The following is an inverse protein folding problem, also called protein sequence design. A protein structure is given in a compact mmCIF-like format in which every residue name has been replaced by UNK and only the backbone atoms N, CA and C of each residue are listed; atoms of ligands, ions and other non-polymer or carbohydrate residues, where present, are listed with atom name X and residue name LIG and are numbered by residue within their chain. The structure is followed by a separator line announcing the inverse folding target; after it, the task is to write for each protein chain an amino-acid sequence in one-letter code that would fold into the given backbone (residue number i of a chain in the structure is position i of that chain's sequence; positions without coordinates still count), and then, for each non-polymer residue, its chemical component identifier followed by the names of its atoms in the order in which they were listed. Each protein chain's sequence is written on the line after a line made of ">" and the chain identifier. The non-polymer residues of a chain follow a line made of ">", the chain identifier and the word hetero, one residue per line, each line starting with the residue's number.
data_IF_354166804634
#
_entry.id   IF_354166804634
#
_cell.length_a   1.000
_cell.length_b   1.000
_cell.length_c   1.000
_cell.angle_alpha   90.00
_cell.angle_beta   90.00
_cell.angle_gamma   90.00
#
_symmetry.space_group_name_H-M   'P 1'
#
loop_
_entity.id
_entity.type
_entity.pdbx_description
1 polymer ?
#
# COMPACT_ATOMS: atom_id res chain seq x y z
N UNK A 1 -7.30 4.90 2.35
CA UNK A 1 -6.62 4.27 1.39
C UNK A 1 -6.00 5.22 0.43
N UNK A 2 -4.69 5.09 0.12
CA UNK A 2 -3.84 5.48 -0.95
C UNK A 2 -4.56 5.25 -2.34
N UNK A 3 -4.64 4.27 -2.88
CA UNK A 3 -5.16 3.74 -4.05
C UNK A 3 -6.88 3.18 -4.02
N UNK A 4 -7.63 3.34 -5.00
CA UNK A 4 -8.87 2.79 -5.15
C UNK A 4 -8.74 2.03 -6.47
N UNK A 5 -9.65 0.20 -6.30
CA UNK A 5 -9.26 -1.16 -6.79
C UNK A 5 -10.97 -0.85 -7.38
N UNK A 6 -11.75 -0.28 -6.11
CA UNK A 6 -13.06 -0.52 -6.63
C UNK A 6 -13.52 -0.47 -7.95
N UNK A 7 -12.63 0.58 -8.76
CA UNK A 7 -13.64 0.85 -10.07
C UNK A 7 -13.43 -0.44 -11.11
N UNK A 8 -12.62 -1.65 -10.58
CA UNK A 8 -12.76 -2.82 -11.50
C UNK A 8 -14.18 -3.37 -11.38
N UNK A 9 -14.78 -3.15 -9.86
CA UNK A 9 -16.05 -3.55 -9.59
C UNK A 9 -17.07 -3.09 -10.41
N UNK A 10 -16.82 -1.99 -11.07
CA UNK A 10 -18.06 -1.13 -11.63
C UNK A 10 -17.82 -1.27 -12.92
N UNK A 11 -16.68 -1.57 -13.76
CA UNK A 11 -16.51 -1.95 -14.98
C UNK A 11 -15.42 -0.48 -15.49
N UNK A 12 -15.51 0.00 -14.80
CA UNK A 12 -14.66 1.46 -15.62
C UNK A 12 -13.51 1.24 -16.09
N UNK A 13 -12.65 0.67 -14.83
CA UNK A 13 -11.20 0.43 -15.30
C UNK A 13 -11.28 -1.55 -15.39
N UNK A 14 -9.82 -1.75 -16.16
CA UNK A 14 -9.25 -3.31 -15.98
C UNK A 14 -8.84 -3.55 -15.13
N UNK A 15 -8.52 -5.19 -14.93
CA UNK A 15 -7.10 -5.43 -13.58
C UNK A 15 -6.17 -4.86 -14.01
N UNK A 16 -5.86 -4.67 -15.16
CA UNK A 16 -4.22 -4.40 -16.03
C UNK A 16 -4.18 -2.82 -15.89
N UNK A 17 -5.46 -2.14 -16.09
CA UNK A 17 -5.50 -1.08 -15.49
C UNK A 17 -4.87 -0.43 -14.38
N UNK A 18 -5.69 -0.84 -13.43
CA UNK A 18 -5.22 -0.58 -12.05
C UNK A 18 -3.94 -1.31 -11.72
N UNK A 19 -3.65 -2.61 -11.90
CA UNK A 19 -2.28 -3.31 -11.89
C UNK A 19 -1.22 -1.87 -12.41
N UNK A 20 -1.81 -1.39 -13.43
CA UNK A 20 -0.16 -0.17 -13.79
C UNK A 20 -0.21 1.02 -12.90
N UNK A 21 -1.45 1.82 -12.84
CA UNK A 21 -1.68 2.85 -11.51
C UNK A 21 -1.15 2.43 -10.42
N UNK A 22 -1.13 1.21 -9.81
CA UNK A 22 -1.04 0.43 -8.34
C UNK A 22 1.07 0.70 -8.87
N UNK A 23 1.58 0.32 -9.98
CA UNK A 23 2.86 -0.11 -10.19
C UNK A 23 3.53 1.50 -10.23
N UNK A 24 2.91 2.57 -11.21
CA UNK A 24 3.13 4.04 -11.11
C UNK A 24 3.19 4.82 -9.15
N UNK A 25 2.40 3.99 -8.64
CA UNK A 25 1.75 4.25 -7.31
C UNK A 25 3.46 4.26 -6.50
N UNK A 26 3.29 2.75 -6.62
CA UNK A 26 4.74 2.31 -6.03
C UNK A 26 6.11 3.08 -6.29
N UNK A 27 5.88 3.23 -7.36
CA UNK A 27 7.32 4.27 -7.73
C UNK A 27 7.50 5.60 -7.75
N UNK A 28 6.15 6.28 -7.21
CA UNK A 28 5.82 7.41 -7.01
C UNK A 28 6.38 7.20 -5.10
N UNK A 29 5.92 6.35 -4.47
CA UNK A 29 6.49 6.23 -2.88
C UNK A 29 7.48 6.30 -2.89
N UNK A 30 8.00 4.88 -3.62
CA UNK A 30 10.04 4.82 -3.47
C UNK A 30 10.67 5.96 -4.36
N UNK A 31 9.92 6.88 -4.84
CA UNK A 31 11.49 7.85 -5.29
C UNK A 31 10.74 9.03 -4.13
N UNK A 32 9.77 9.18 -2.89
CA UNK A 32 9.80 10.07 -2.42
C UNK A 32 8.81 11.24 -3.27
N UNK A 33 8.03 11.20 -4.61
CA UNK A 33 7.00 12.09 -4.79
C UNK A 33 5.94 12.18 -3.94
N UNK A 34 5.34 11.11 -3.86
CA UNK A 34 4.56 10.58 -2.65
C UNK A 34 4.57 9.93 -1.46
N UNK A 35 3.76 10.62 -0.68
CA UNK A 35 4.28 9.97 0.58
C UNK A 35 2.30 9.39 0.93
N UNK A 36 2.63 8.12 1.69
CA UNK A 36 1.83 7.48 1.98
C UNK A 36 0.95 8.00 3.23
N UNK A 37 -0.79 7.48 3.28
CA UNK A 37 -1.77 8.51 4.49
C UNK A 37 -0.41 7.37 5.47
N UNK A 38 -0.09 6.53 6.20
CA UNK A 38 0.72 5.88 6.87
C UNK A 38 1.66 6.64 7.73
N UNK A 39 2.69 6.96 6.49
CA UNK A 39 3.75 8.18 6.68
C UNK A 39 3.59 9.58 6.95
N UNK A 40 2.20 9.83 6.42
CA UNK A 40 1.76 11.47 6.32
C UNK A 40 1.25 11.64 8.21
N UNK A 41 0.37 10.85 8.60
CA UNK A 41 0.11 11.08 9.85
C UNK A 41 0.76 9.99 10.88
N UNK A 42 2.06 9.67 10.18
CA UNK A 42 2.84 9.27 11.47
C UNK A 42 1.84 7.72 11.98
N UNK A 43 1.68 7.01 11.61
CA UNK A 43 1.16 5.45 11.80
C UNK A 43 1.76 4.46 11.74
N UNK A 44 2.86 4.35 13.10
CA UNK A 44 3.92 3.90 12.53
C UNK A 44 3.26 2.77 14.10
N UNK A 45 3.33 1.41 14.38
CA UNK A 45 3.53 0.87 14.98
C UNK A 45 4.76 0.04 15.53
N UNK A 46 5.09 -0.60 16.55
CA UNK A 46 6.24 -0.76 16.57
C UNK A 46 7.05 -2.27 16.19
N UNK A 47 7.73 -2.49 15.92
CA UNK A 47 8.22 -3.37 15.25
C UNK A 47 7.89 -5.22 16.26
N UNK A 48 7.09 -6.03 15.41
CA UNK A 48 6.67 -7.29 16.54
C UNK A 48 7.37 -8.25 15.50
N UNK A 49 9.07 -8.73 16.40
CA UNK A 49 9.32 -9.73 15.70
C UNK A 49 8.77 -11.57 15.73
N UNK A 50 8.76 -11.98 15.12
CA UNK A 50 8.20 -13.18 14.97
C UNK A 50 9.13 -14.16 15.70
N UNK A 51 8.55 -14.71 17.25
CA UNK A 51 8.95 -15.71 17.88
C UNK A 51 8.03 -16.68 17.61
N UNK A 52 9.08 -17.91 16.96
CA UNK A 52 8.01 -19.18 17.03
C UNK A 52 8.43 -19.91 18.24
N UNK A 53 9.27 -19.30 19.30
CA UNK A 53 9.43 -20.30 20.54
C UNK A 53 8.57 -20.42 21.60
N UNK A 54 8.37 -20.62 22.59
CA UNK A 54 7.61 -20.17 23.66
C UNK A 54 8.15 -19.57 24.74
N UNK A 55 7.98 -18.50 25.31
CA UNK A 55 8.40 -17.71 26.17
C UNK A 55 8.55 -18.37 27.43
N UNK A 56 9.27 -19.35 27.74
CA UNK A 56 9.49 -19.98 29.04
C UNK A 56 9.98 -19.26 30.03
#
# INVERSE_FOLDING_TARGET
>A
MDINAGTIATGEETIEDVGRKLFEFILDVASGRKKTFSDQWGLHNQLAVFNPAPVT
#
